data_IF_082293535522
#
_entry.id   IF_082293535522
#
_cell.length_a   1.000
_cell.length_b   1.000
_cell.length_c   1.000
_cell.angle_alpha   90.00
_cell.angle_beta   90.00
_cell.angle_gamma   90.00
#
_symmetry.space_group_name_H-M   'P 1'
#
loop_
_entity.id
_entity.type
_entity.pdbx_description
1 polymer ?
#
# COMPACT_ATOMS: atom_id res chain seq x y z
N UNK A 1 2.80 -19.72 3.58
CA UNK A 1 2.50 -18.79 3.05
C UNK A 1 2.19 -18.32 4.11
N UNK A 2 2.10 -16.75 4.22
CA UNK A 2 1.85 -16.05 5.74
C UNK A 2 0.90 -14.88 4.52
N UNK A 3 -0.27 -14.38 5.08
CA UNK A 3 -0.76 -12.82 4.88
C UNK A 3 -1.76 -12.19 5.83
N UNK A 4 -1.84 -11.18 5.57
CA UNK A 4 -2.60 -10.08 6.39
C UNK A 4 -3.52 -8.68 5.59
N UNK A 5 -3.89 -8.15 6.14
CA UNK A 5 -4.90 -7.58 5.83
C UNK A 5 -5.66 -6.46 6.68
N UNK A 6 -5.82 -5.47 6.08
CA UNK A 6 -6.16 -4.50 7.01
C UNK A 6 -7.30 -3.25 6.21
N UNK A 7 -8.19 -3.13 6.95
CA UNK A 7 -9.06 -1.88 6.47
C UNK A 7 -9.34 -1.28 7.18
N UNK A 8 -9.72 0.59 6.71
CA UNK A 8 -10.04 1.57 7.26
C UNK A 8 -11.43 1.70 6.10
N UNK A 9 -12.18 2.72 7.05
CA UNK A 9 -13.53 3.79 6.38
C UNK A 9 -12.38 5.26 6.59
N UNK A 10 -12.03 5.79 5.39
CA UNK A 10 -12.19 7.23 5.15
C UNK A 10 -12.91 8.07 4.79
N UNK A 11 -13.00 9.34 5.38
CA UNK A 11 -13.95 10.51 4.97
C UNK A 11 -13.94 11.23 4.08
N UNK A 12 -14.28 10.57 2.77
CA UNK A 12 -13.89 10.76 1.12
C UNK A 12 -14.91 10.14 0.48
N UNK A 13 -15.28 10.46 -0.99
CA UNK A 13 -15.95 9.22 -1.62
C UNK A 13 -14.59 8.63 -2.52
N UNK A 14 -15.17 6.82 -2.94
CA UNK A 14 -14.54 6.06 -3.21
C UNK A 14 -13.29 6.95 -4.61
N UNK A 15 -14.10 7.73 -5.65
CA UNK A 15 -13.72 8.36 -6.54
C UNK A 15 -12.56 9.71 -6.31
N UNK A 16 -12.10 9.55 -5.21
CA UNK A 16 -11.56 10.84 -4.46
C UNK A 16 -10.17 9.95 -3.79
N UNK A 17 -10.90 9.32 -3.13
CA UNK A 17 -10.14 8.61 -1.93
C UNK A 17 -9.21 8.09 -3.95
N UNK A 18 -9.51 7.08 -4.56
CA UNK A 18 -8.41 6.75 -5.73
C UNK A 18 -7.84 7.80 -6.14
N UNK A 19 -8.20 8.76 -6.54
CA UNK A 19 -7.66 10.13 -6.77
C UNK A 19 -6.46 10.16 -6.47
N UNK A 20 -6.17 10.21 -5.06
CA UNK A 20 -4.90 10.52 -4.06
C UNK A 20 -4.42 9.26 -3.61
N UNK A 21 -4.31 7.94 -3.87
CA UNK A 21 -3.89 7.26 -4.06
C UNK A 21 -3.34 5.85 -5.05
N UNK A 22 -4.46 6.00 -6.00
CA UNK A 22 -4.66 5.30 -6.86
C UNK A 22 -3.46 5.17 -8.11
N UNK A 23 -2.93 6.14 -7.70
CA UNK A 23 -1.50 6.53 -8.86
C UNK A 23 -0.25 5.73 -8.41
N UNK A 24 0.43 4.62 -8.82
CA UNK A 24 1.72 4.04 -8.39
C UNK A 24 2.86 4.70 -7.93
N UNK A 25 3.16 5.88 -7.90
CA UNK A 25 3.76 6.61 -7.99
C UNK A 25 3.49 7.93 -7.08
N UNK A 26 2.47 7.56 -6.52
CA UNK A 26 1.68 8.74 -5.78
C UNK A 26 2.08 8.84 -4.09
N UNK A 27 2.93 7.42 -3.51
CA UNK A 27 2.78 7.00 -2.20
C UNK A 27 3.30 8.93 -1.45
N UNK A 28 4.29 9.32 -1.82
CA UNK A 28 4.85 10.61 -1.16
C UNK A 28 3.37 11.69 -1.00
N UNK A 29 2.56 11.20 -1.52
CA UNK A 29 1.22 12.29 -1.64
C UNK A 29 0.72 12.25 -0.31
N UNK A 30 0.41 10.65 0.39
CA UNK A 30 -0.44 10.45 1.22
C UNK A 30 0.54 9.56 2.36
N UNK A 31 1.38 9.35 1.87
CA UNK A 31 2.36 8.22 3.29
C UNK A 31 3.76 8.83 3.85
N UNK A 32 3.75 9.40 4.45
CA UNK A 32 4.49 10.44 5.47
C UNK A 32 5.55 9.21 5.37
N UNK A 33 6.02 7.97 5.11
CA UNK A 33 6.94 6.83 5.76
C UNK A 33 7.60 6.59 4.66
N UNK A 34 6.78 7.51 3.29
CA UNK A 34 7.80 7.54 2.14
C UNK A 34 8.18 8.71 1.37
N UNK A 35 8.94 9.57 2.03
CA UNK A 35 9.28 10.77 1.48
C UNK A 35 9.39 10.75 -0.24
N UNK A 36 9.97 9.42 -0.74
CA UNK A 36 10.57 9.81 -1.90
C UNK A 36 10.19 8.22 -2.93
N UNK A 37 10.01 8.89 -4.06
CA UNK A 37 9.42 7.47 -4.96
C UNK A 37 9.97 7.88 -6.21
N UNK A 38 10.76 7.29 -7.20
CA UNK A 38 11.50 7.57 -8.55
C UNK A 38 10.79 6.18 -9.70
N UNK A 39 10.58 6.60 -10.07
CA UNK A 39 10.17 6.02 -11.45
C UNK A 39 11.05 5.35 -12.27
N UNK A 40 11.08 4.18 -12.33
CA UNK A 40 12.09 2.80 -13.51
C UNK A 40 10.99 2.23 -14.46
N UNK A 41 11.73 2.01 -15.35
CA UNK A 41 11.38 0.84 -16.37
C UNK A 41 9.98 1.38 -16.97
N UNK A 42 10.06 2.50 -17.36
CA UNK A 42 8.58 2.70 -18.28
C UNK A 42 7.66 2.95 -16.88
N UNK A 43 7.74 3.34 -15.56
CA UNK A 43 6.54 3.83 -14.93
C UNK A 43 6.10 2.59 -14.30
N UNK A 44 6.86 1.27 -14.51
CA UNK A 44 6.56 0.01 -14.23
C UNK A 44 6.70 -0.25 -12.75
N UNK A 45 7.90 0.02 -12.54
CA UNK A 45 8.80 -0.26 -11.15
C UNK A 45 9.01 1.45 -10.46
N UNK A 46 8.78 1.15 -9.23
CA UNK A 46 9.15 2.28 -8.20
C UNK A 46 10.51 1.84 -7.28
N UNK A 47 11.17 2.93 -7.49
CA UNK A 47 12.52 3.13 -6.12
C UNK A 47 12.08 4.12 -5.23
N UNK A 48 11.81 3.46 -3.73
CA UNK A 48 11.31 4.25 -2.48
C UNK A 48 12.31 4.62 -1.83
N UNK A 49 12.48 5.29 -0.84
CA UNK A 49 13.30 5.37 0.48
C UNK A 49 12.05 5.77 1.60
N UNK A 50 12.36 5.13 2.71
CA UNK A 50 12.07 5.61 3.94
C UNK A 50 13.14 6.61 4.45
N UNK A 51 12.43 7.34 5.70
CA UNK A 51 13.46 8.77 6.52
C UNK A 51 14.56 7.45 6.52
N UNK A 52 14.58 6.93 6.93
CA UNK A 52 16.35 6.19 7.10
C UNK A 52 16.83 6.26 6.02
N UNK A 53 16.65 6.45 4.56
CA UNK A 53 17.39 6.07 3.62
C UNK A 53 17.48 4.81 3.14
N UNK A 54 16.58 3.90 3.72
CA UNK A 54 16.90 2.59 3.11
C UNK A 54 15.96 2.32 1.96
N UNK A 55 16.41 2.01 1.20
CA UNK A 55 16.04 1.63 -0.65
C UNK A 55 15.18 0.36 -0.36
N UNK A 56 13.43 0.44 -0.74
CA UNK A 56 12.68 -0.25 -1.60
C UNK A 56 12.40 -0.09 -2.78
N UNK A 57 12.37 -1.37 -3.46
CA UNK A 57 12.41 -1.02 -5.10
C UNK A 57 10.99 -2.39 -5.17
N UNK A 58 10.05 -2.12 -5.91
CA UNK A 58 8.79 -2.64 -6.38
C UNK A 58 8.63 -2.08 -7.41
N UNK A 59 7.57 -3.70 -8.41
CA UNK A 59 6.92 -3.73 -9.25
C UNK A 59 5.42 -3.89 -9.38
N UNK A 60 5.19 -3.24 -10.52
CA UNK A 60 3.23 -3.25 -10.72
C UNK A 60 2.73 -4.53 -11.04
N UNK A 61 2.01 -5.37 -10.63
CA UNK A 61 1.73 -6.57 -11.32
C UNK A 61 0.39 -6.29 -11.64
N UNK A 62 -0.49 -5.11 -11.08
CA UNK A 62 -1.72 -5.38 -11.85
C UNK A 62 -2.22 -4.00 -11.38
N UNK A 63 -3.07 -3.30 -12.38
CA UNK A 63 -3.69 -1.87 -12.35
C UNK A 63 -4.95 -2.27 -12.73
N UNK A 64 -6.20 -1.70 -11.62
CA UNK A 64 -7.37 -1.82 -12.34
C UNK A 64 -8.34 -0.13 -11.94
N UNK A 65 -8.23 0.61 -12.83
CA UNK A 65 -8.59 1.80 -12.68
C UNK A 65 -10.16 2.13 -12.69
N UNK A 66 -10.76 1.23 -13.08
CA UNK A 66 -12.72 0.85 -12.95
C UNK A 66 -12.77 -0.06 -11.51
N UNK A 67 -12.27 -0.74 -11.51
CA UNK A 67 -12.24 -1.37 -9.88
C UNK A 67 -11.19 -1.03 -8.62
N UNK A 68 -10.71 -0.01 -8.97
CA UNK A 68 -10.28 1.00 -8.38
C UNK A 68 -8.63 0.03 -7.26
N UNK A 69 -8.13 -0.55 -7.72
CA UNK A 69 -7.24 -1.50 -7.29
C UNK A 69 -5.88 -1.36 -8.01
N UNK A 70 -4.85 -1.85 -7.21
CA UNK A 70 -3.55 -2.23 -7.81
C UNK A 70 -2.85 -3.32 -6.87
N UNK A 71 -1.91 -4.09 -7.73
CA UNK A 71 -1.14 -4.77 -7.15
C UNK A 71 0.42 -4.81 -7.30
N UNK A 72 1.27 -5.14 -6.46
CA UNK A 72 3.05 -4.53 -6.60
C UNK A 72 3.64 -5.52 -6.06
N UNK A 73 5.05 -6.38 -6.69
CA UNK A 73 5.65 -7.01 -6.09
C UNK A 73 6.80 -6.22 -5.46
N UNK A 74 7.36 -7.01 -4.14
CA UNK A 74 8.92 -6.62 -4.08
C UNK A 74 10.12 -7.08 -4.82
N UNK A 75 10.73 -5.93 -5.32
CA UNK A 75 11.75 -6.72 -5.88
C UNK A 75 12.88 -6.61 -4.91
N UNK A 76 13.15 -5.58 -4.30
CA UNK A 76 14.43 -5.17 -3.07
C UNK A 76 13.25 -4.76 -1.95
N UNK A 77 14.31 -4.82 -0.78
CA UNK A 77 13.58 -4.61 0.70
C UNK A 77 14.58 -5.23 1.68
N UNK A 78 13.70 -4.41 2.84
CA UNK A 78 15.31 -4.50 3.66
C UNK A 78 14.15 -5.41 5.10
N UNK A 79 13.02 -6.18 4.38
CA UNK A 79 12.17 -7.50 5.06
C UNK A 79 12.98 -8.66 4.46
N UNK A 80 12.17 -9.28 5.94
CA UNK A 80 12.55 -10.75 6.04
C UNK A 80 11.99 -11.76 5.51
N UNK A 81 11.19 -11.43 3.86
CA UNK A 81 10.23 -12.39 3.46
C UNK A 81 10.62 -12.51 1.68
N UNK A 82 10.44 -13.51 1.04
CA UNK A 82 9.97 -13.62 -0.25
C UNK A 82 8.59 -13.92 -1.05
N UNK A 83 8.71 -13.49 -2.24
CA UNK A 83 7.47 -13.83 -3.20
C UNK A 83 6.49 -12.58 -2.30
N UNK A 84 6.79 -11.39 -1.75
CA UNK A 84 6.21 -10.73 -1.71
C UNK A 84 4.92 -10.30 -2.74
N UNK A 85 3.32 -10.30 -2.61
CA UNK A 85 2.94 -9.40 -3.14
C UNK A 85 1.32 -8.71 -2.35
N UNK A 86 1.34 -7.81 -2.65
CA UNK A 86 0.81 -6.95 -1.71
C UNK A 86 -0.82 -6.15 -2.71
N UNK A 87 -1.23 -5.86 -2.48
CA UNK A 87 -2.59 -4.72 -3.22
C UNK A 87 -3.43 -3.97 -1.79
N UNK A 88 -3.68 -2.80 -2.76
CA UNK A 88 -4.31 -1.42 -2.62
C UNK A 88 -5.69 -1.53 -3.30
N UNK A 89 -7.10 -1.73 -2.48
CA UNK A 89 -8.23 -1.45 -2.95
C UNK A 89 -9.27 -0.63 -2.67
N UNK A 90 -9.67 0.29 -3.16
CA UNK A 90 -10.75 1.01 -2.29
C UNK A 90 -12.22 0.86 -2.86
N UNK A 91 -12.73 0.15 -1.58
CA UNK A 91 -14.29 -0.69 -1.93
C UNK A 91 -15.38 0.58 -1.40
N UNK A 92 -16.65 0.35 -2.21
CA UNK A 92 -17.21 1.59 -2.14
C UNK A 92 -18.40 0.80 -0.53
N UNK A 93 -18.80 1.68 0.03
CA UNK A 93 -19.82 1.46 1.03
C UNK A 93 -20.99 1.42 0.88
N UNK A 94 -22.37 0.10 0.76
CA UNK A 94 -23.49 0.36 0.53
C UNK A 94 -24.28 1.19 1.29
N UNK A 95 -25.08 2.11 0.16
CA UNK A 95 -25.64 3.31 0.36
C UNK A 95 -25.38 4.81 1.05
N UNK A 96 -23.72 4.71 1.00
CA UNK A 96 -22.97 5.81 1.04
C UNK A 96 -22.01 6.17 -0.34
N UNK A 97 -22.06 7.15 -0.38
CA UNK A 97 -20.92 7.75 -1.38
C UNK A 97 -19.86 8.71 -1.35
N UNK A 98 -19.53 8.76 -0.17
CA UNK A 98 -19.13 10.28 0.97
C UNK A 98 -18.32 9.37 1.81
N UNK A 99 -18.29 8.28 1.63
CA UNK A 99 -16.85 7.31 3.12
C UNK A 99 -16.76 6.32 1.37
N UNK A 100 -15.33 5.74 2.07
CA UNK A 100 -15.00 4.35 0.86
C UNK A 100 -14.35 3.88 2.91
N UNK A 101 -14.20 2.25 1.65
CA UNK A 101 -13.31 1.25 2.80
C UNK A 101 -11.70 0.88 1.76
N UNK A 102 -10.96 1.77 2.71
CA UNK A 102 -9.93 1.29 1.81
C UNK A 102 -9.02 -0.21 2.81
N UNK A 103 -8.95 -0.78 1.32
CA UNK A 103 -8.36 -2.07 2.12
C UNK A 103 -6.52 -2.47 1.79
N UNK A 104 -5.63 -2.97 2.88
CA UNK A 104 -4.06 -3.14 1.81
C UNK A 104 -3.97 -4.31 2.55
N UNK A 105 -3.78 -5.54 2.17
CA UNK A 105 -3.32 -6.55 2.16
C UNK A 105 -2.03 -7.21 1.26
N UNK A 106 -1.55 -8.29 1.81
CA UNK A 106 -0.05 -8.93 1.35
C UNK A 106 -0.25 -10.41 1.41
N UNK A 107 0.23 -11.04 0.81
CA UNK A 107 1.25 -12.61 1.48
C UNK A 107 2.63 -12.33 0.88
N UNK A 108 3.14 -13.38 1.18
CA UNK A 108 4.62 -13.34 1.56
C UNK A 108 4.93 -14.73 2.39
N UNK A 109 6.57 -15.04 1.98
CA UNK A 109 6.51 -16.12 2.45
C UNK A 109 8.13 -15.50 3.55
N UNK A 110 7.85 -15.91 4.79
CA UNK A 110 9.06 -15.63 5.74
C UNK A 110 9.97 -16.26 5.97
N UNK A 111 11.47 -14.85 5.87
CA UNK A 111 12.53 -15.58 5.38
C UNK A 111 13.63 -15.38 6.90
N UNK A 112 13.88 -15.96 7.51
CA UNK A 112 15.03 -15.75 8.43
C UNK A 112 14.55 -14.85 9.87
N UNK A 113 13.15 -15.06 10.19
CA UNK A 113 11.80 -14.35 11.06
C UNK A 113 10.53 -15.58 10.89
N UNK A 114 9.87 -15.38 12.13
CA UNK A 114 8.79 -16.65 12.16
C UNK A 114 7.89 -15.71 11.48
N UNK A 115 6.60 -16.35 11.22
CA UNK A 115 5.03 -16.26 10.59
C UNK A 115 4.79 -15.08 11.57
N UNK A 116 4.83 -15.11 12.61
CA UNK A 116 4.04 -14.22 13.53
C UNK A 116 4.50 -12.54 13.61
N UNK A 117 5.77 -12.57 13.69
CA UNK A 117 6.96 -11.58 13.80
C UNK A 117 6.38 -10.73 12.37
N UNK A 118 6.80 -11.76 11.15
CA UNK A 118 6.59 -11.00 9.90
C UNK A 118 4.75 -10.29 9.50
N UNK A 119 3.70 -11.04 9.60
CA UNK A 119 2.55 -11.14 10.10
C UNK A 119 2.43 -9.32 10.64
N UNK A 120 3.07 -9.18 11.58
CA UNK A 120 2.83 -8.38 12.61
C UNK A 120 3.26 -7.11 11.73
N UNK A 121 5.01 -7.32 11.54
CA UNK A 121 5.37 -5.76 11.10
C UNK A 121 4.57 -5.65 9.88
N UNK A 122 4.03 -6.23 8.66
CA UNK A 122 3.18 -5.99 7.82
C UNK A 122 1.55 -5.43 8.15
N UNK A 123 1.26 -5.79 9.24
CA UNK A 123 -0.27 -5.80 10.15
C UNK A 123 0.15 -4.04 10.48
N UNK A 124 1.09 -3.84 10.83
CA UNK A 124 1.58 -2.66 11.63
C UNK A 124 1.99 -1.54 10.63
N UNK A 125 2.71 -1.61 9.33
CA UNK A 125 2.64 -0.73 7.72
C UNK A 125 1.49 -0.45 7.69
N UNK A 126 0.61 -1.54 7.11
CA UNK A 126 -0.99 -0.98 6.49
C UNK A 126 -1.49 -0.49 7.80
N UNK A 127 -1.66 -0.61 8.97
CA UNK A 127 -2.74 -0.22 9.71
C UNK A 127 -2.19 1.47 9.43
N UNK A 128 -0.99 1.73 10.13
CA UNK A 128 -0.07 2.90 9.90
C UNK A 128 -0.42 3.94 8.58
N UNK A 129 -0.11 2.74 7.94
CA UNK A 129 -0.22 3.83 6.12
C UNK A 129 -1.65 3.89 6.19
N UNK A 130 -2.60 3.26 6.18
CA UNK A 130 -4.57 3.61 6.08
C UNK A 130 -4.23 4.89 7.43
N UNK A 131 -3.92 4.84 8.41
CA UNK A 131 -4.23 5.62 9.08
C UNK A 131 -3.69 6.99 8.77
N UNK A 132 -2.62 7.01 8.23
CA UNK A 132 -1.91 8.40 7.55
C UNK A 132 -2.63 8.80 6.32
N UNK A 133 -3.69 7.75 5.77
CA UNK A 133 -4.38 8.12 4.41
C UNK A 133 -5.43 8.59 5.06
N UNK A 134 -6.09 8.06 6.31
CA UNK A 134 -7.29 8.99 6.86
C UNK A 134 -7.00 10.22 7.24
N UNK A 135 -5.85 10.50 8.13
CA UNK A 135 -5.38 11.71 8.00
C UNK A 135 -5.50 12.37 7.14
N UNK A 136 -4.47 12.49 5.76
CA UNK A 136 -4.46 13.40 4.58
C UNK A 136 -5.70 13.34 4.16
N UNK A 137 -6.71 12.76 3.75
CA UNK A 137 -8.40 12.88 3.59
C UNK A 137 -9.39 13.73 4.68
N UNK A 138 -9.19 13.88 6.12
CA UNK A 138 -9.78 14.50 6.90
C UNK A 138 -9.06 16.22 7.13
N UNK A 139 -8.05 16.12 6.44
CA UNK A 139 -7.73 17.44 6.76
C UNK A 139 -8.21 18.85 5.78
#
# INVERSE_FOLDING_TARGET
MASTSVSRTVPASPEKVWNLMGGFHALPDWLPYIPESTALEGGRVRRLKNPEGEVIVERLVDFNETERHYSYAILQAPFPVDGYVSTLRVHTVPGRDDIAEVQWSGRFDPVGATEDEVVGLFTGIYRDGLDALHKTLSA
#
